data_IF_816192947309
#
_entry.id   IF_816192947309
#
_cell.length_a   1.000
_cell.length_b   1.000
_cell.length_c   1.000
_cell.angle_alpha   90.00
_cell.angle_beta   90.00
_cell.angle_gamma   90.00
#
_symmetry.space_group_name_H-M   'P 1'
#
loop_
_entity.id
_entity.type
_entity.pdbx_description
1 polymer ?
#
# COMPACT_ATOMS: atom_id res chain seq x y z
N UNK A 1 -10.79 -11.77 -8.22
CA UNK A 1 -10.49 -10.78 -8.54
C UNK A 1 -10.02 -10.05 -7.64
N UNK A 2 -8.89 -9.29 -7.72
CA UNK A 2 -8.06 -8.68 -6.32
C UNK A 2 -7.11 -9.55 -5.88
N UNK A 3 -6.46 -9.45 -4.92
CA UNK A 3 -5.41 -10.13 -4.01
C UNK A 3 -6.55 -10.70 -3.54
N UNK A 4 -5.85 -12.26 -3.02
CA UNK A 4 -6.84 -12.91 -2.11
C UNK A 4 -6.78 -12.33 -0.08
N UNK A 5 -7.06 -10.41 -0.24
CA UNK A 5 -6.71 -9.87 1.03
C UNK A 5 -7.95 -10.19 2.02
N UNK A 6 -7.77 -10.87 2.65
CA UNK A 6 -9.18 -10.95 4.01
C UNK A 6 -9.02 -9.19 4.46
N UNK A 7 -10.07 -9.03 5.04
CA UNK A 7 -10.15 -7.54 5.87
C UNK A 7 -9.30 -7.05 7.04
N UNK A 8 -8.85 -8.39 7.54
CA UNK A 8 -7.87 -8.33 9.13
C UNK A 8 -6.92 -8.41 8.21
N UNK A 9 -6.37 -8.83 6.94
CA UNK A 9 -4.87 -8.56 6.25
C UNK A 9 -4.62 -7.59 6.11
N UNK A 10 -5.66 -7.09 5.33
CA UNK A 10 -5.51 -6.11 4.66
C UNK A 10 -5.13 -4.24 5.93
N UNK A 11 -6.19 -4.12 6.60
CA UNK A 11 -5.89 -3.86 8.33
C UNK A 11 -4.62 -3.47 8.67
N UNK A 12 -3.98 -4.62 8.53
CA UNK A 12 -2.72 -4.87 9.59
C UNK A 12 -1.90 -4.17 8.58
N UNK A 13 -1.46 -5.03 7.44
CA UNK A 13 -0.79 -4.11 6.69
C UNK A 13 -0.99 -3.17 6.51
N UNK A 14 -2.18 -2.14 6.57
CA UNK A 14 -2.27 -0.29 6.04
C UNK A 14 -2.08 0.11 7.36
N UNK A 15 -2.05 -0.46 8.38
CA UNK A 15 -1.43 0.12 9.81
C UNK A 15 0.01 0.19 9.63
N UNK A 16 0.50 -0.69 9.52
CA UNK A 16 2.02 -0.83 9.54
C UNK A 16 2.63 0.09 8.36
N UNK A 17 1.92 0.37 6.99
CA UNK A 17 2.25 1.60 5.99
C UNK A 17 1.88 2.95 6.93
N UNK A 18 0.86 3.02 7.36
CA UNK A 18 0.54 4.28 8.32
C UNK A 18 2.08 4.80 9.26
N UNK A 19 1.58 3.70 10.07
CA UNK A 19 2.84 3.76 11.22
C UNK A 19 4.64 4.18 10.34
N UNK A 20 4.39 3.51 9.27
CA UNK A 20 5.99 3.99 8.55
C UNK A 20 5.62 5.68 7.75
N UNK A 21 4.83 6.11 7.61
CA UNK A 21 4.43 7.54 7.22
C UNK A 21 4.03 7.38 5.60
N UNK A 22 4.05 5.99 5.52
CA UNK A 22 3.79 5.97 3.44
C UNK A 22 2.24 5.78 3.35
N UNK A 23 1.44 6.11 4.48
CA UNK A 23 -0.38 6.65 4.23
C UNK A 23 -0.48 7.37 5.04
N UNK A 24 -1.47 7.98 4.63
CA UNK A 24 -2.22 9.07 5.54
C UNK A 24 -3.85 7.94 5.36
N UNK A 25 -4.22 7.40 6.72
CA UNK A 25 -5.67 7.54 7.26
C UNK A 25 -6.76 8.15 7.63
N UNK A 26 -7.90 8.02 6.90
CA UNK A 26 -9.15 9.07 7.01
C UNK A 26 -9.99 8.37 7.33
N UNK A 27 -10.61 8.19 8.61
CA UNK A 27 -11.52 7.55 9.37
C UNK A 27 -13.12 8.45 9.09
N UNK A 28 -13.96 8.13 8.34
CA UNK A 28 -15.56 8.85 8.50
C UNK A 28 -16.24 7.98 8.76
N UNK A 29 -17.62 8.18 8.75
CA UNK A 29 -19.11 7.72 8.32
C UNK A 29 -19.66 8.40 7.81
N UNK A 30 -19.90 7.33 6.94
CA UNK A 30 -21.16 7.23 5.82
C UNK A 30 -22.30 6.81 6.23
N UNK A 31 -23.06 7.59 6.36
CA UNK A 31 -24.28 7.33 7.87
C UNK A 31 -23.79 6.60 8.66
N UNK A 32 -24.77 5.48 9.30
CA UNK A 32 -24.20 4.39 9.95
C UNK A 32 -22.94 3.57 9.57
N UNK A 33 -22.24 3.69 8.91
CA UNK A 33 -21.18 2.97 8.49
C UNK A 33 -19.74 3.20 8.49
N UNK A 34 -18.91 3.23 9.29
CA UNK A 34 -17.52 3.40 9.60
C UNK A 34 -17.12 3.25 8.09
N UNK A 35 -16.53 4.13 7.33
CA UNK A 35 -15.48 3.91 5.84
C UNK A 35 -14.14 4.77 6.74
N UNK A 36 -13.24 3.67 6.15
CA UNK A 36 -11.97 4.13 6.10
C UNK A 36 -10.83 4.67 4.91
N UNK A 37 -10.57 5.11 4.42
CA UNK A 37 -9.96 6.03 3.58
C UNK A 37 -8.58 5.97 3.28
N UNK A 38 -7.59 5.53 2.44
CA UNK A 38 -5.72 5.46 2.84
C UNK A 38 -5.52 5.86 1.48
N UNK A 39 -4.67 6.69 1.68
CA UNK A 39 -4.31 7.79 0.80
C UNK A 39 -2.49 7.52 0.69
N UNK A 40 -1.88 7.41 -0.74
CA UNK A 40 -0.16 7.76 -0.38
C UNK A 40 0.38 8.99 0.12
N UNK A 41 1.24 9.29 1.06
CA UNK A 41 2.04 10.58 1.03
C UNK A 41 3.18 10.26 -0.06
N UNK A 42 3.83 12.31 -0.05
CA UNK A 42 4.84 11.81 -0.91
C UNK A 42 6.03 10.89 -0.66
N UNK A 43 6.00 10.28 0.87
CA UNK A 43 7.08 9.43 1.13
C UNK A 43 6.77 8.57 0.93
N UNK A 44 5.83 8.05 0.40
CA UNK A 44 5.01 6.40 0.27
C UNK A 44 4.78 6.27 -0.68
N UNK A 45 4.36 7.47 -2.11
CA UNK A 45 4.77 7.53 -3.12
C UNK A 45 6.01 7.17 -3.62
N UNK A 46 6.80 7.80 -2.88
CA UNK A 46 8.53 7.76 -3.61
C UNK A 46 8.97 5.68 -2.89
N UNK A 47 8.78 5.74 -1.74
CA UNK A 47 9.12 4.82 -1.71
C UNK A 47 8.29 3.64 -2.65
N UNK A 48 7.53 3.77 -3.07
CA UNK A 48 6.84 2.43 -4.14
C UNK A 48 7.22 2.77 -5.13
N UNK A 49 7.39 3.57 -5.33
CA UNK A 49 8.35 4.27 -7.38
C UNK A 49 9.81 3.33 -7.27
N UNK A 50 10.28 3.72 -5.54
CA UNK A 50 11.90 2.74 -5.67
C UNK A 50 11.59 1.40 -5.78
N UNK A 51 10.83 0.59 -5.38
CA UNK A 51 10.44 -0.69 -4.74
C UNK A 51 9.77 -0.93 -6.39
N UNK A 52 9.28 -0.24 -6.78
CA UNK A 52 8.98 -1.06 -8.89
C UNK A 52 9.91 -1.14 -8.92
N UNK A 53 10.75 0.17 -8.90
CA UNK A 53 12.04 0.39 -10.01
C UNK A 53 13.06 -1.13 -9.96
N UNK A 54 13.28 -1.03 -8.68
CA UNK A 54 14.08 -2.57 -7.96
C UNK A 54 13.45 -3.92 -8.06
N UNK A 55 12.10 -4.16 -8.17
CA UNK A 55 10.84 -5.64 -8.71
C UNK A 55 11.57 -5.70 -10.66
N UNK A 56 11.63 -4.14 -11.57
CA UNK A 56 11.74 -4.11 -12.90
C UNK A 56 13.09 -4.93 -12.85
N UNK A 57 14.31 -4.00 -11.96
CA UNK A 57 15.86 -4.13 -12.07
C UNK A 57 16.11 -6.29 -11.91
N UNK A 58 15.54 -6.37 -11.02
CA UNK A 58 15.32 -8.30 -10.81
C UNK A 58 14.89 -8.96 -11.90
N UNK A 59 13.52 -8.47 -12.48
CA UNK A 59 12.68 -9.15 -13.20
C UNK A 59 13.81 -8.93 -14.84
N UNK A 60 14.82 -7.94 -14.85
CA UNK A 60 15.15 -7.70 -15.72
C UNK A 60 16.79 -8.59 -15.43
N UNK A 61 17.20 -8.79 -14.81
CA UNK A 61 18.74 -9.75 -14.70
C UNK A 61 18.14 -11.04 -14.51
N UNK A 62 17.08 -11.60 -14.10
CA UNK A 62 16.54 -12.97 -14.21
C UNK A 62 16.34 -13.17 -15.92
N UNK A 63 15.80 -12.42 -16.76
CA UNK A 63 15.64 -12.10 -18.70
C UNK A 63 16.32 -12.35 -19.35
N UNK A 64 17.78 -11.54 -18.40
CA UNK A 64 19.36 -11.35 -19.48
C UNK A 64 20.25 -12.54 -19.43
N UNK A 65 19.85 -13.68 -18.59
CA UNK A 65 20.44 -14.87 -18.38
C UNK A 65 20.26 -15.78 -18.87
#
# INVERSE_FOLDING_TARGET
GMLGLTDGNLSVHARKLEEAGYVECTKSFEGRTPRTDFHLTDSGRRALEAYLNHMEALIQAVRDR
#
